data_IF_271947860495
#
_entry.id   IF_271947860495
#
_cell.length_a   1.000
_cell.length_b   1.000
_cell.length_c   1.000
_cell.angle_alpha   90.00
_cell.angle_beta   90.00
_cell.angle_gamma   90.00
#
_symmetry.space_group_name_H-M   'P 1'
#
loop_
_entity.id
_entity.type
_entity.pdbx_description
1 polymer ?
#
# COMPACT_ATOMS: atom_id res chain seq x y z
N UNK A 1 -12.60 15.28 -17.63
CA UNK A 1 -11.81 14.91 -15.87
C UNK A 1 -10.20 14.57 -16.21
N UNK A 2 -9.13 15.76 -15.74
CA UNK A 2 -7.64 15.05 -16.01
C UNK A 2 -7.28 14.11 -14.86
N UNK A 3 -7.16 13.01 -15.38
CA UNK A 3 -6.94 11.77 -14.81
C UNK A 3 -5.76 12.05 -13.99
N UNK A 4 -5.34 12.43 -12.35
CA UNK A 4 -4.37 12.55 -11.97
C UNK A 4 -3.49 11.31 -12.13
N UNK A 5 -2.43 11.06 -12.48
CA UNK A 5 -1.52 9.86 -12.81
C UNK A 5 -0.98 9.64 -11.60
N UNK A 6 -1.63 8.83 -10.82
CA UNK A 6 -0.91 7.81 -8.80
C UNK A 6 0.70 6.92 -9.38
N UNK A 7 1.35 7.46 -8.88
CA UNK A 7 2.59 6.29 -9.11
C UNK A 7 2.50 4.99 -8.37
N UNK A 8 2.42 3.91 -9.19
CA UNK A 8 2.03 2.95 -9.41
C UNK A 8 2.69 1.97 -9.68
N UNK A 9 3.04 0.81 -8.31
CA UNK A 9 4.16 -0.35 -8.20
C UNK A 9 3.17 -1.73 -8.46
N UNK A 10 3.72 -2.02 -9.15
CA UNK A 10 3.27 -3.52 -9.61
C UNK A 10 4.79 -5.07 -9.54
N UNK A 11 3.79 -5.93 -9.31
CA UNK A 11 4.60 -7.13 -9.11
C UNK A 11 3.20 -8.38 -9.50
N UNK A 12 2.96 -8.99 -11.11
CA UNK A 12 1.93 -9.58 -11.34
C UNK A 12 0.73 -8.56 -11.29
N UNK A 13 0.33 -7.93 -11.63
CA UNK A 13 -0.47 -7.12 -10.52
C UNK A 13 -0.43 -5.47 -9.91
N UNK A 14 -1.06 -4.74 -9.94
CA UNK A 14 -0.95 -3.52 -9.20
C UNK A 14 -0.77 -3.95 -7.75
N UNK A 15 0.62 -3.91 -6.85
CA UNK A 15 0.72 -4.19 -5.74
C UNK A 15 -0.45 -2.91 -4.93
N UNK A 16 0.22 -1.35 -5.13
CA UNK A 16 0.14 -0.48 -4.33
C UNK A 16 0.27 1.10 -5.13
N UNK A 17 -0.51 2.22 -4.56
CA UNK A 17 -0.25 3.35 -5.42
C UNK A 17 0.19 4.81 -4.58
N UNK A 18 0.57 5.66 -4.65
CA UNK A 18 0.79 6.75 -3.97
C UNK A 18 -0.44 7.62 -4.26
N UNK A 19 -1.33 7.62 -3.30
CA UNK A 19 -2.45 8.50 -3.32
C UNK A 19 -2.23 10.23 -3.67
N UNK A 20 -1.65 10.95 -4.99
CA UNK A 20 -1.71 12.38 -4.73
C UNK A 20 -3.31 13.51 -4.25
N UNK A 21 -4.26 13.12 -3.56
CA UNK A 21 -5.27 13.62 -3.50
C UNK A 21 -4.79 14.18 -2.19
N UNK A 22 -4.07 12.95 -1.44
CA UNK A 22 -3.67 13.49 0.13
C UNK A 22 -2.86 14.22 -0.08
N UNK A 23 -2.80 15.60 1.04
CA UNK A 23 -1.69 16.53 0.83
C UNK A 23 -0.88 16.90 1.83
N UNK A 24 -1.63 16.36 2.64
CA UNK A 24 -0.43 16.71 4.10
C UNK A 24 -0.07 15.37 5.07
N UNK A 25 -0.11 13.94 4.24
CA UNK A 25 0.43 12.58 4.19
C UNK A 25 0.58 12.05 3.42
N UNK A 26 1.30 11.06 3.04
CA UNK A 26 1.85 10.10 2.25
C UNK A 26 1.03 8.69 2.16
N UNK A 27 -0.39 8.27 1.42
CA UNK A 27 -0.86 7.63 1.42
C UNK A 27 -0.97 6.38 0.63
N UNK A 28 -0.10 5.43 1.00
CA UNK A 28 0.71 4.45 -0.13
C UNK A 28 -0.77 3.10 -0.06
N UNK A 29 -1.83 2.91 -1.10
CA UNK A 29 -2.82 2.52 -1.21
C UNK A 29 -2.95 1.26 -1.60
N UNK A 30 -2.66 -0.17 -0.64
CA UNK A 30 -2.84 -1.49 -1.25
C UNK A 30 -4.29 -1.67 -2.16
N UNK A 31 -4.24 -2.14 -3.43
CA UNK A 31 -5.70 -1.96 -4.11
C UNK A 31 -6.53 -3.19 -3.15
N UNK A 32 -5.36 -4.52 -2.70
CA UNK A 32 -6.13 -6.08 -2.44
C UNK A 32 -5.60 -5.68 -1.32
N UNK A 33 -5.28 -4.79 -0.56
CA UNK A 33 -4.41 -4.99 1.04
C UNK A 33 -5.49 -6.04 1.96
N UNK A 34 -6.76 -5.90 1.88
CA UNK A 34 -7.87 -6.69 2.69
C UNK A 34 -7.05 -8.52 2.42
N UNK A 35 -6.55 -8.88 1.06
CA UNK A 35 -6.60 -10.18 0.83
C UNK A 35 -4.77 -10.61 1.04
N UNK A 36 -4.15 -9.54 1.80
CA UNK A 36 -2.47 -9.96 2.09
C UNK A 36 -2.79 -11.26 3.23
N UNK A 37 -1.64 -11.88 2.93
CA UNK A 37 -1.90 -13.18 3.86
C UNK A 37 -0.86 -12.33 5.26
N UNK A 38 -1.39 -13.05 6.28
CA UNK A 38 -0.61 -12.75 7.68
C UNK A 38 -1.37 -11.04 8.47
N UNK A 39 -0.50 -10.82 9.47
CA UNK A 39 -1.19 -9.52 10.09
C UNK A 39 -0.11 -8.37 9.55
N UNK A 40 -1.05 -7.44 9.00
CA UNK A 40 -0.13 -5.44 8.78
C UNK A 40 -1.13 -4.54 9.71
N UNK A 41 -0.44 -4.64 10.88
CA UNK A 41 -1.43 -3.75 12.09
C UNK A 41 -1.04 -2.09 11.33
N UNK A 42 0.20 -1.98 10.56
CA UNK A 42 0.23 -0.38 9.84
C UNK A 42 -0.81 -0.50 8.58
N UNK A 43 -1.72 -1.33 8.52
CA UNK A 43 -2.96 -1.76 7.19
C UNK A 43 -4.35 -0.92 7.75
N UNK A 44 -4.72 0.54 7.40
CA UNK A 44 -5.73 0.59 7.78
C UNK A 44 -6.88 0.61 6.90
N UNK A 45 -8.06 1.12 7.43
CA UNK A 45 -9.32 0.88 6.06
C UNK A 45 -9.69 -0.27 6.03
N UNK A 46 -11.49 -0.29 5.46
CA UNK A 46 -12.55 -0.61 5.84
C UNK A 46 -13.76 -1.04 5.20
N UNK A 47 -14.01 -0.18 4.08
CA UNK A 47 -15.02 -0.19 2.86
C UNK A 47 -14.91 -1.44 2.17
N UNK A 48 -13.88 -2.12 1.51
CA UNK A 48 -13.16 -3.11 0.47
C UNK A 48 -12.52 -3.84 0.97
N UNK A 49 -11.50 -4.15 -0.56
CA UNK A 49 -10.86 -5.02 -0.64
C UNK A 49 -9.41 -4.06 -0.43
N UNK A 50 -9.52 -2.80 -0.30
CA UNK A 50 -7.79 -1.49 -0.25
C UNK A 50 -7.79 -1.36 0.89
N UNK A 51 -6.37 -1.84 1.69
CA UNK A 51 -6.50 -0.83 2.85
C UNK A 51 -4.65 0.16 2.40
N UNK A 52 -4.83 1.47 3.14
CA UNK A 52 -4.16 2.18 3.41
C UNK A 52 -3.07 1.88 4.39
N UNK A 53 -1.52 1.98 3.92
CA UNK A 53 -0.75 3.04 4.83
C UNK A 53 -0.60 4.20 4.82
N UNK A 54 0.04 4.61 6.41
CA UNK A 54 -0.09 6.66 5.96
C UNK A 54 0.89 6.68 6.78
N UNK A 55 1.58 7.97 6.63
CA UNK A 55 2.93 8.33 6.88
C UNK A 55 2.50 9.63 7.13
N UNK A 56 3.15 10.38 7.98
CA UNK A 56 3.20 11.71 8.27
C UNK A 56 4.18 12.77 7.07
N UNK A 57 5.80 11.85 6.87
CA UNK A 57 6.98 12.37 6.02
C UNK A 57 7.83 11.24 5.76
N UNK A 58 8.68 11.31 5.32
CA UNK A 58 9.71 10.53 4.64
C UNK A 58 10.37 9.81 5.98
N UNK A 59 10.89 10.77 6.78
CA UNK A 59 11.35 9.91 8.25
C UNK A 59 10.63 8.81 8.75
N UNK A 60 9.11 9.09 8.91
CA UNK A 60 8.39 8.06 9.73
C UNK A 60 8.15 6.92 8.83
N UNK A 61 8.06 7.14 7.39
CA UNK A 61 8.46 6.09 6.47
C UNK A 61 9.59 5.13 6.18
N UNK A 62 10.81 5.96 6.51
CA UNK A 62 11.87 4.77 6.39
C UNK A 62 11.90 4.53 8.36
N UNK A 63 11.11 4.44 9.00
CA UNK A 63 11.29 4.29 10.73
C UNK A 63 10.58 3.20 10.66
N UNK A 64 9.17 3.04 9.69
CA UNK A 64 8.12 1.78 9.71
C UNK A 64 8.18 1.17 7.85
N UNK A 65 9.88 1.52 7.44
CA UNK A 65 10.31 0.07 6.56
C UNK A 65 9.81 -1.18 6.47
N UNK A 66 10.03 -1.99 7.88
CA UNK A 66 10.00 -3.28 7.89
C UNK A 66 7.97 -3.49 7.90
N UNK A 67 7.49 -2.71 7.94
CA UNK A 67 5.91 -2.84 8.14
C UNK A 67 5.46 -2.75 6.51
N UNK A 68 6.07 -2.05 5.92
CA UNK A 68 5.82 -1.42 4.15
C UNK A 68 6.19 -2.71 3.81
N UNK A 69 7.55 -3.12 4.06
CA UNK A 69 8.02 -4.48 2.95
C UNK A 69 7.69 -5.26 3.28
N UNK A 70 7.07 -5.66 4.55
CA UNK A 70 6.16 -7.01 4.84
C UNK A 70 4.91 -7.12 4.31
N UNK A 71 4.09 -6.01 4.09
CA UNK A 71 3.24 -6.01 2.86
C UNK A 71 3.51 -5.98 1.88
N UNK A 72 4.36 -5.47 1.30
CA UNK A 72 4.75 -5.79 -0.08
C UNK A 72 4.86 -7.44 -0.13
N UNK A 73 5.90 -7.92 0.71
CA UNK A 73 6.54 -9.24 0.42
C UNK A 73 5.07 -10.44 0.64
N UNK A 74 4.12 -10.20 1.24
CA UNK A 74 2.90 -10.45 1.79
C UNK A 74 2.26 -10.67 -0.02
N UNK A 75 2.21 -9.62 -0.29
CA UNK A 75 1.61 -9.39 -2.03
C UNK A 75 2.81 -10.12 -3.16
N UNK A 76 3.80 -10.17 -2.72
CA UNK A 76 4.65 -10.77 -3.86
C UNK A 76 4.36 -12.47 -3.45
N UNK A 77 4.32 -12.95 -1.78
CA UNK A 77 4.15 -14.60 -1.92
C UNK A 77 2.70 -15.15 -2.66
N UNK A 78 1.45 -13.93 -1.93
CA UNK A 78 0.17 -14.08 -3.31
C UNK A 78 -0.20 -14.25 -4.28
N UNK A 79 1.09 -13.65 -4.85
CA UNK A 79 1.27 -13.62 -6.52
C UNK A 79 1.91 -14.54 -7.30
N UNK A 80 2.68 -14.98 -6.29
CA UNK A 80 3.57 -16.12 -6.95
C UNK A 80 3.20 -17.66 -6.33
N UNK A 81 2.30 -17.66 -5.55
CA UNK A 81 1.31 -18.83 -5.63
C UNK A 81 0.16 -19.16 -6.27
N UNK A 82 0.25 -18.13 -7.41
CA UNK A 82 -1.02 -17.87 -8.64
C UNK A 82 0.23 -18.35 -9.87
#
# INVERSE_FOLDING_TARGET
MHQRKSPTFTFRGNIASIDPRVKRQVNVMFHQGASLPGEHPGLEGGGGAVRYMRFTDLEEAIQRRAELESAVHAWIELKSAL
#
